data_IF_274792375703
#
_entry.id   IF_274792375703
#
_cell.length_a   1.000
_cell.length_b   1.000
_cell.length_c   1.000
_cell.angle_alpha   90.00
_cell.angle_beta   90.00
_cell.angle_gamma   90.00
#
_symmetry.space_group_name_H-M   'P 1'
#
loop_
_entity.id
_entity.type
_entity.pdbx_description
1 polymer ?
#
# COMPACT_ATOMS: atom_id res chain seq x y z
N UNK A 1 -7.14 -3.82 -20.38
CA UNK A 1 -6.20 -3.95 -19.08
C UNK A 1 -7.09 -4.40 -17.74
N UNK A 2 -6.21 -5.45 -17.26
CA UNK A 2 -7.58 -6.20 -16.01
C UNK A 2 -6.58 -6.24 -14.83
N UNK A 3 -7.04 -5.84 -13.48
CA UNK A 3 -6.59 -5.50 -12.00
C UNK A 3 -7.01 -6.89 -11.52
N UNK A 4 -6.50 -7.57 -10.97
CA UNK A 4 -7.35 -8.81 -10.06
C UNK A 4 -5.99 -9.26 -9.28
N UNK A 5 -6.39 -9.99 -8.02
CA UNK A 5 -5.41 -10.57 -7.07
C UNK A 5 -4.32 -11.22 -7.45
N UNK A 6 -3.70 -10.78 -6.96
CA UNK A 6 -2.03 -11.11 -7.19
C UNK A 6 -2.04 -13.41 -6.61
N UNK A 7 -1.78 -13.75 -7.48
CA UNK A 7 -1.06 -15.31 -7.29
C UNK A 7 0.48 -15.43 -6.95
N UNK A 8 0.31 -16.87 -6.25
CA UNK A 8 2.09 -17.08 -6.21
C UNK A 8 2.52 -17.76 -7.95
N UNK A 9 1.87 -17.68 -8.55
CA UNK A 9 2.18 -17.52 -10.28
C UNK A 9 2.81 -16.65 -10.15
N UNK A 10 2.49 -15.43 -9.73
CA UNK A 10 2.64 -14.21 -10.44
C UNK A 10 3.67 -13.42 -9.68
N UNK A 11 4.60 -13.97 -9.12
CA UNK A 11 5.39 -13.62 -8.02
C UNK A 11 6.74 -13.14 -8.78
N UNK A 12 7.35 -13.89 -9.70
CA UNK A 12 8.44 -13.85 -10.63
C UNK A 12 8.13 -12.35 -11.54
N UNK A 13 7.30 -12.58 -12.28
CA UNK A 13 6.35 -11.65 -13.09
C UNK A 13 6.48 -10.24 -12.36
N UNK A 14 6.24 -10.45 -11.52
CA UNK A 14 6.17 -9.15 -10.39
C UNK A 14 7.34 -9.04 -9.87
N UNK A 15 8.66 -9.49 -9.24
CA UNK A 15 9.80 -9.16 -9.32
C UNK A 15 10.34 -8.40 -10.12
N UNK A 16 10.09 -9.70 -11.75
CA UNK A 16 10.99 -8.81 -12.74
C UNK A 16 10.08 -6.87 -13.21
N UNK A 17 8.75 -6.96 -12.85
CA UNK A 17 8.19 -5.83 -12.96
C UNK A 17 8.70 -4.61 -11.87
N UNK A 18 9.30 -5.20 -10.49
CA UNK A 18 9.84 -4.38 -9.66
C UNK A 18 11.32 -4.10 -10.34
N UNK A 19 11.90 -5.02 -10.58
CA UNK A 19 13.44 -4.82 -11.12
C UNK A 19 13.42 -3.30 -12.51
N UNK A 20 12.45 -3.76 -13.19
CA UNK A 20 12.15 -2.63 -14.26
C UNK A 20 11.82 -1.50 -13.69
N UNK A 21 11.63 -1.06 -12.36
CA UNK A 21 10.68 0.01 -12.28
C UNK A 21 11.00 0.72 -11.18
N UNK A 22 11.95 0.11 -10.28
CA UNK A 22 12.26 0.54 -8.95
C UNK A 22 13.96 0.03 -8.51
N UNK A 23 14.73 1.21 -7.70
CA UNK A 23 15.95 0.71 -7.24
C UNK A 23 15.79 0.03 -5.74
N UNK A 24 14.55 0.17 -5.08
CA UNK A 24 14.29 -1.02 -3.87
C UNK A 24 14.25 -2.30 -4.20
N UNK A 25 14.78 -3.75 -4.12
CA UNK A 25 14.65 -4.52 -4.68
C UNK A 25 14.27 -5.93 -3.50
N UNK A 26 14.04 -6.75 -4.09
CA UNK A 26 13.55 -7.88 -3.00
C UNK A 26 14.34 -9.20 -3.22
N UNK A 27 14.24 -10.07 -2.56
CA UNK A 27 14.74 -11.57 -2.85
C UNK A 27 13.07 -12.37 -2.88
N UNK A 28 13.16 -13.43 -3.67
CA UNK A 28 11.89 -14.24 -3.96
C UNK A 28 11.00 -14.29 -2.59
N UNK A 29 12.15 -14.96 -1.92
CA UNK A 29 11.47 -15.23 -0.44
C UNK A 29 10.74 -13.86 0.07
N UNK A 30 10.80 -12.90 0.00
CA UNK A 30 9.83 -11.87 0.58
C UNK A 30 8.79 -11.78 -0.14
N UNK A 31 8.86 -12.06 -1.76
CA UNK A 31 7.34 -11.79 -2.31
C UNK A 31 6.51 -12.81 -1.28
N UNK A 32 7.17 -14.35 -1.49
CA UNK A 32 6.58 -15.26 -0.54
C UNK A 32 6.11 -15.32 0.35
N UNK A 33 6.81 -14.49 1.16
CA UNK A 33 6.12 -14.22 2.93
C UNK A 33 4.91 -13.74 2.31
N UNK A 34 4.86 -12.44 1.79
CA UNK A 34 3.74 -11.62 1.45
C UNK A 34 2.58 -12.14 0.52
N UNK A 35 2.66 -13.05 0.02
CA UNK A 35 1.57 -13.97 -0.82
C UNK A 35 1.21 -14.77 -0.05
N UNK A 36 2.00 -15.92 0.96
CA UNK A 36 1.37 -16.56 1.96
C UNK A 36 0.89 -16.58 2.97
N UNK A 37 1.19 -15.03 3.46
CA UNK A 37 0.70 -14.76 4.58
C UNK A 37 -0.48 -13.40 4.67
N UNK A 38 -0.82 -12.75 3.72
CA UNK A 38 -1.64 -11.80 3.17
C UNK A 38 -1.96 -12.25 1.87
N UNK A 39 -2.70 -13.30 1.47
CA UNK A 39 -2.85 -13.43 0.27
C UNK A 39 -4.21 -12.85 -0.61
N UNK A 40 -4.40 -12.23 0.23
CA UNK A 40 -6.02 -11.02 -0.32
C UNK A 40 -5.36 -9.66 -0.60
N UNK A 41 -3.86 -9.05 0.03
CA UNK A 41 -3.35 -7.93 -0.06
C UNK A 41 -3.05 -7.34 -1.48
N UNK A 42 -2.10 -8.44 -2.10
CA UNK A 42 -1.34 -7.33 -3.31
C UNK A 42 -1.98 -8.14 -4.11
N UNK A 43 -2.08 -7.25 -5.33
CA UNK A 43 -2.97 -7.15 -7.16
C UNK A 43 -1.81 -6.77 -7.72
N UNK A 44 -2.17 -7.25 -9.17
CA UNK A 44 -1.38 -7.14 -10.18
C UNK A 44 -2.01 -6.27 -11.61
N UNK A 45 -1.83 -5.04 -12.24
CA UNK A 45 -2.70 -5.43 -13.46
C UNK A 45 -1.88 -5.63 -14.46
N UNK A 46 -2.62 -6.27 -15.87
CA UNK A 46 -2.09 -6.85 -16.57
C UNK A 46 -2.54 -6.65 -18.14
N UNK A 47 -1.92 -6.37 -18.91
CA UNK A 47 -1.89 -6.24 -20.46
C UNK A 47 -2.89 -7.84 -20.68
N UNK A 48 -3.61 -7.35 -22.29
CA UNK A 48 -4.41 -8.60 -22.43
C UNK A 48 -3.57 -9.33 -22.92
N UNK A 49 -2.15 -9.55 -23.06
CA UNK A 49 -1.44 -10.89 -23.25
C UNK A 49 -1.23 -11.92 -22.25
N UNK A 50 -1.59 -10.78 -20.83
CA UNK A 50 -1.34 -11.63 -19.38
C UNK A 50 0.25 -11.30 -18.99
N UNK A 51 0.63 -10.57 -19.69
CA UNK A 51 1.93 -9.85 -18.41
C UNK A 51 1.44 -9.13 -17.75
N UNK A 52 2.63 -9.39 -16.52
CA UNK A 52 2.08 -8.13 -14.92
C UNK A 52 2.84 -6.76 -15.86
N UNK A 53 1.87 -5.59 -15.86
CA UNK A 53 2.19 -4.60 -16.51
C UNK A 53 2.29 -3.54 -14.85
N UNK A 54 1.68 -3.86 -13.98
CA UNK A 54 1.90 -3.13 -12.67
C UNK A 54 2.01 -4.24 -11.44
N UNK A 55 2.32 -3.24 -10.19
CA UNK A 55 1.09 -4.35 -9.23
C UNK A 55 1.43 -3.36 -8.32
N UNK A 56 0.80 -3.76 -6.88
CA UNK A 56 1.35 -3.67 -5.48
C UNK A 56 1.01 -5.12 -4.75
N UNK A 57 1.95 -4.98 -3.92
CA UNK A 57 2.29 -5.66 -2.76
C UNK A 57 2.56 -4.81 -1.16
N UNK A 58 1.69 -5.77 -0.63
CA UNK A 58 0.90 -4.73 0.44
C UNK A 58 0.99 -6.30 1.46
N UNK A 59 1.63 -6.33 3.02
CA UNK A 59 1.48 -6.79 4.03
C UNK A 59 -0.03 -5.77 4.66
N UNK A 60 0.11 -6.84 6.19
CA UNK A 60 -0.59 -6.27 7.76
C UNK A 60 0.71 -5.86 8.36
N UNK A 61 0.56 -4.40 9.28
CA UNK A 61 1.75 -4.34 10.02
C UNK A 61 2.00 -5.49 11.35
N UNK A 62 2.73 -6.55 11.35
CA UNK A 62 2.60 -7.36 12.75
C UNK A 62 3.05 -6.71 14.31
N UNK A 63 3.71 -6.18 14.03
CA UNK A 63 4.38 -5.48 15.40
C UNK A 63 4.33 -4.15 16.10
N UNK A 64 2.78 -4.04 15.46
CA UNK A 64 2.18 -2.79 16.09
C UNK A 64 1.25 -3.13 17.38
N UNK A 65 1.76 -2.42 18.76
CA UNK A 65 1.02 -1.95 19.51
C UNK A 65 -0.05 -1.47 19.58
N UNK A 66 -0.33 -0.33 18.17
CA UNK A 66 -1.84 0.58 17.42
C UNK A 66 -2.56 -0.78 16.72
N UNK A 67 -3.39 0.27 16.31
CA UNK A 67 -4.72 -0.49 15.69
C UNK A 67 -4.26 -0.90 14.43
N UNK A 68 -4.73 -1.84 13.97
CA UNK A 68 -4.37 -2.58 13.26
C UNK A 68 -4.41 -2.17 11.51
N UNK A 69 -3.66 -2.10 10.91
CA UNK A 69 -3.42 -1.44 9.73
C UNK A 69 -2.18 -2.07 8.86
N UNK A 70 -2.26 -1.55 7.63
CA UNK A 70 -1.93 -2.34 6.27
C UNK A 70 -0.58 -1.32 5.93
N UNK A 71 0.28 -1.90 5.12
CA UNK A 71 1.40 -1.46 4.81
C UNK A 71 1.99 -1.40 3.17
N UNK A 72 2.20 -0.49 2.56
CA UNK A 72 2.06 -1.21 0.99
C UNK A 72 3.67 -0.78 1.27
N UNK A 73 4.38 -2.31 0.72
CA UNK A 73 5.86 -2.28 0.60
C UNK A 73 6.36 -1.84 -0.81
N UNK A 74 5.36 -2.20 -1.63
CA UNK A 74 5.97 -1.39 -2.94
C UNK A 74 4.53 -1.49 -3.75
N UNK A 75 5.01 -0.63 -4.95
CA UNK A 75 4.09 0.01 -5.73
C UNK A 75 4.79 0.34 -7.17
N UNK A 76 4.72 -0.55 -8.36
CA UNK A 76 4.98 0.04 -9.55
C UNK A 76 4.13 -0.28 -10.38
N UNK A 77 3.89 0.58 -11.79
CA UNK A 77 3.58 0.53 -12.74
C UNK A 77 4.49 0.81 -13.81
N UNK A 78 4.93 0.30 -14.90
CA UNK A 78 5.39 -0.15 -15.85
C UNK A 78 5.57 1.56 -16.72
N UNK A 79 6.71 2.40 -17.30
CA UNK A 79 6.73 3.70 -17.59
C UNK A 79 5.84 3.83 -18.51
N UNK A 80 5.36 3.01 -19.57
CA UNK A 80 4.71 2.71 -20.89
C UNK A 80 3.07 2.49 -20.78
N UNK A 81 3.21 2.09 -19.02
CA UNK A 81 1.57 2.22 -18.49
C UNK A 81 0.94 2.55 -17.61
N UNK A 82 1.85 4.22 -17.27
CA UNK A 82 1.73 5.24 -16.35
C UNK A 82 0.60 5.92 -17.00
N UNK A 83 -0.12 7.10 -16.08
CA UNK A 83 -0.95 7.86 -16.48
C UNK A 83 -2.38 7.51 -16.74
N UNK A 84 -2.60 6.12 -17.13
CA UNK A 84 -3.85 5.40 -16.88
C UNK A 84 -4.50 5.18 -15.99
N UNK A 85 -4.48 5.29 -14.35
CA UNK A 85 -4.92 5.36 -13.43
C UNK A 85 -4.65 3.69 -12.50
N UNK A 86 -3.86 3.08 -13.36
CA UNK A 86 -3.43 1.69 -12.96
C UNK A 86 -2.82 1.98 -11.65
N UNK A 87 -1.96 2.71 -11.06
CA UNK A 87 -1.81 2.57 -9.18
C UNK A 87 -2.63 2.90 -8.33
N UNK A 88 -4.03 3.81 -8.54
CA UNK A 88 -4.71 4.34 -8.02
C UNK A 88 -5.69 3.03 -7.84
N UNK A 89 -6.24 2.41 -8.71
CA UNK A 89 -6.73 1.17 -8.83
C UNK A 89 -6.15 0.07 -8.42
N UNK A 90 -4.95 0.11 -8.19
CA UNK A 90 -4.26 -1.11 -7.31
C UNK A 90 -4.41 -0.83 -6.05
N UNK A 91 -4.06 0.53 -5.62
CA UNK A 91 -3.96 0.71 -4.65
C UNK A 91 -5.72 0.90 -3.44
N UNK A 92 -6.32 0.98 -4.78
CA UNK A 92 -7.77 0.97 -4.07
C UNK A 92 -8.54 -0.48 -3.80
N UNK A 93 -7.98 -0.69 -4.81
CA UNK A 93 -7.95 -2.63 -4.54
C UNK A 93 -7.31 -3.28 -3.39
N UNK A 94 -6.74 -2.79 -2.91
CA UNK A 94 -5.69 -3.18 -2.03
C UNK A 94 -6.32 -2.73 -0.31
N UNK A 95 -6.48 -1.46 -0.25
CA UNK A 95 -7.35 -0.80 0.33
C UNK A 95 -8.30 -1.48 0.99
N UNK A 96 -9.21 -1.54 -0.10
CA UNK A 96 -10.91 -2.46 0.32
C UNK A 96 -9.94 -3.99 0.80
N UNK A 97 -9.57 -4.87 0.45
CA UNK A 97 -9.39 -6.13 1.04
C UNK A 97 -8.15 -5.95 2.67
N UNK A 98 -7.75 -4.75 3.28
CA UNK A 98 -7.30 -4.34 3.74
C UNK A 98 -8.80 -4.10 4.99
N UNK A 99 -9.25 -3.74 4.64
CA UNK A 99 -10.54 -3.04 5.41
C UNK A 99 -11.50 -4.43 5.38
N UNK A 100 -11.81 -4.90 4.73
CA UNK A 100 -12.82 -6.13 4.53
C UNK A 100 -12.31 -7.80 5.33
N UNK A 101 -10.94 -7.65 5.16
CA UNK A 101 -10.22 -9.19 5.85
C UNK A 101 -9.75 -8.90 7.25
N UNK A 102 -9.12 -7.64 7.18
CA UNK A 102 -7.97 -7.48 8.47
C UNK A 102 -8.94 -6.09 9.37
N UNK A 103 -9.93 -5.51 9.05
CA UNK A 103 -10.04 -4.32 9.98
C UNK A 103 -9.40 -3.08 9.75
N UNK A 104 -8.92 -3.31 8.14
CA UNK A 104 -7.07 -2.38 9.01
C UNK A 104 -7.68 -0.62 8.75
N UNK A 105 -7.33 -0.24 9.69
CA UNK A 105 -8.17 1.50 9.97
C UNK A 105 -7.27 2.28 9.09
N UNK A 106 -6.03 2.20 8.99
CA UNK A 106 -5.56 2.95 7.87
C UNK A 106 -4.43 1.81 7.14
N UNK A 107 -3.71 2.75 6.32
CA UNK A 107 -2.46 2.31 5.51
C UNK A 107 -1.49 2.71 5.45
N UNK A 108 0.06 2.51 5.46
CA UNK A 108 0.84 3.47 5.33
C UNK A 108 1.81 2.78 4.78
N UNK A 109 3.10 3.97 4.37
CA UNK A 109 3.91 3.56 3.14
C UNK A 109 4.88 4.56 3.51
N UNK A 110 6.40 4.26 3.00
CA UNK A 110 7.39 5.14 2.86
C UNK A 110 7.45 5.41 1.53
N UNK A 111 7.97 6.95 1.34
CA UNK A 111 8.41 7.04 -0.30
C UNK A 111 9.62 8.30 -0.24
N UNK A 112 10.22 8.34 -0.73
CA UNK A 112 11.54 9.31 -0.89
C UNK A 112 10.95 10.82 -1.04
N UNK A 113 11.69 11.34 -0.25
CA UNK A 113 11.18 13.06 -0.77
C UNK A 113 11.66 13.74 -2.00
N UNK A 114 12.45 12.98 -2.67
CA UNK A 114 12.92 13.76 -4.04
C UNK A 114 11.84 13.28 -5.10
N UNK A 115 10.51 12.28 -4.87
CA UNK A 115 10.05 11.27 -5.50
C UNK A 115 9.02 12.16 -5.88
N UNK A 116 8.56 13.24 -6.07
CA UNK A 116 7.75 14.14 -6.82
C UNK A 116 6.54 13.29 -7.77
N UNK A 117 6.72 12.65 -8.17
CA UNK A 117 5.68 11.65 -8.87
C UNK A 117 4.90 11.34 -8.31
N UNK A 118 5.31 10.14 -7.83
CA UNK A 118 4.96 9.11 -6.33
C UNK A 118 4.08 10.27 -5.35
N UNK A 119 4.89 11.32 -4.70
CA UNK A 119 4.10 12.22 -3.98
C UNK A 119 2.67 13.37 -4.24
N UNK A 120 2.96 13.27 -5.69
CA UNK A 120 1.64 13.76 -6.20
C UNK A 120 0.18 12.57 -6.23
N UNK A 121 0.81 11.30 -7.02
CA UNK A 121 -0.07 10.24 -6.55
C UNK A 121 -0.71 10.24 -5.10
N UNK A 122 0.29 9.94 -4.09
CA UNK A 122 0.17 9.54 -2.59
C UNK A 122 -0.86 10.98 -2.49
N UNK A 123 -0.51 12.16 -2.29
CA UNK A 123 -1.33 12.90 -1.21
C UNK A 123 -2.27 13.52 -1.99
N UNK A 124 -2.34 13.83 -3.47
CA UNK A 124 -3.04 14.60 -4.57
C UNK A 124 -4.54 13.58 -4.83
N UNK A 125 -4.41 12.43 -5.05
CA UNK A 125 -5.05 11.21 -5.80
C UNK A 125 -5.44 10.41 -4.55
N UNK A 126 -4.65 9.54 -4.01
CA UNK A 126 -4.71 8.95 -3.05
C UNK A 126 -5.03 8.97 -1.60
N UNK A 127 -4.91 10.74 -1.30
CA UNK A 127 -5.34 11.42 0.22
C UNK A 127 -4.75 10.41 1.17
N UNK A 128 -3.34 10.25 0.98
CA UNK A 128 -1.71 9.97 2.06
C UNK A 128 -1.64 11.02 2.77
N UNK A 129 -1.37 11.71 4.06
CA UNK A 129 -0.82 12.49 4.35
C UNK A 129 0.28 12.29 5.02
N UNK A 130 1.69 12.96 4.57
CA UNK A 130 2.57 12.66 5.77
C UNK A 130 2.54 12.70 7.02
N UNK A 131 2.66 11.53 7.92
CA UNK A 131 3.49 11.07 9.48
C UNK A 131 4.11 11.86 9.82
N UNK A 132 5.27 11.84 9.06
CA UNK A 132 6.64 11.65 9.65
C UNK A 132 7.60 11.90 8.91
N UNK A 133 8.82 12.37 9.09
CA UNK A 133 10.24 12.26 8.47
C UNK A 133 10.92 11.72 8.99
N UNK A 134 11.26 10.25 7.98
CA UNK A 134 12.77 9.27 8.76
C UNK A 134 14.08 9.26 8.08
N UNK A 135 14.90 10.49 8.45
CA UNK A 135 16.13 10.65 8.13
C UNK A 135 16.97 9.69 7.75
N UNK A 136 17.34 9.34 6.87
CA UNK A 136 18.57 8.44 6.08
C UNK A 136 17.82 7.05 6.39
N UNK A 137 16.46 6.75 5.73
CA UNK A 137 15.81 5.92 5.74
C UNK A 137 16.67 5.06 4.46
N UNK A 138 16.45 5.33 3.39
CA UNK A 138 16.84 4.66 2.74
C UNK A 138 18.28 4.44 2.40
N UNK A 139 18.90 3.35 1.58
CA UNK A 139 20.46 2.83 1.85
C UNK A 139 21.51 3.75 0.95
N UNK A 140 20.92 4.29 0.62
CA UNK A 140 21.74 5.65 -0.10
C UNK A 140 21.84 7.19 0.66
N UNK A 141 21.15 7.06 1.65
CA UNK A 141 21.19 7.94 2.86
C UNK A 141 20.19 9.08 2.53
N UNK A 142 19.08 8.54 1.48
CA UNK A 142 18.21 9.76 1.20
C UNK A 142 17.15 9.57 2.65
N UNK A 143 16.26 10.40 2.88
CA UNK A 143 15.37 10.30 3.56
C UNK A 143 13.66 9.96 3.29
N UNK A 144 13.59 9.56 3.81
CA UNK A 144 11.75 9.09 2.94
C UNK A 144 10.50 9.78 4.13
N UNK A 145 9.69 10.05 3.67
CA UNK A 145 8.76 10.33 3.99
C UNK A 145 8.05 8.93 4.82
N UNK A 146 7.30 9.05 5.92
CA UNK A 146 6.33 7.84 6.16
C UNK A 146 4.89 8.40 6.15
N UNK A 147 4.13 8.16 5.21
CA UNK A 147 2.62 8.51 5.03
C UNK A 147 1.84 7.34 5.38
N UNK A 148 0.42 7.99 5.61
CA UNK A 148 -0.48 7.44 5.99
C UNK A 148 -1.98 7.45 5.67
N UNK A 149 -2.95 6.29 5.07
CA UNK A 149 -4.12 7.36 4.83
C UNK A 149 -4.94 6.17 5.67
N UNK A 150 -6.05 7.24 6.32
CA UNK A 150 -6.85 7.00 6.88
C UNK A 150 -7.91 5.71 5.77
N UNK A 151 -8.41 4.30 5.87
CA UNK A 151 -9.32 3.28 6.14
C UNK A 151 -10.48 3.73 6.08
N UNK A 152 -11.25 4.54 7.61
CA UNK A 152 -12.29 4.15 7.90
C UNK A 152 -12.76 5.50 6.81
N UNK A 153 -11.97 6.93 6.66
CA UNK A 153 -12.99 7.63 5.82
C UNK A 153 -13.16 7.07 4.66
N UNK A 154 -12.00 6.13 3.68
CA UNK A 154 -12.40 5.59 2.35
C UNK A 154 -13.51 4.57 2.57
N UNK A 155 -13.43 3.69 3.50
CA UNK A 155 -14.46 2.80 3.50
C UNK A 155 -15.75 3.38 3.61
N UNK A 156 -16.09 4.34 4.44
CA UNK A 156 -17.30 5.46 4.67
C UNK A 156 -17.40 5.78 2.62
N UNK A 157 -16.88 6.78 2.46
CA UNK A 157 -16.95 7.12 1.14
C UNK A 157 -17.24 6.11 0.10
N UNK A 158 -16.98 4.73 0.15
CA UNK A 158 -16.59 3.38 -1.06
C UNK A 158 -17.89 2.58 -0.73
N UNK A 159 -18.32 2.73 0.45
CA UNK A 159 -19.30 1.91 0.68
C UNK A 159 -18.41 0.41 1.26
N UNK A 160 -17.71 0.27 1.71
CA UNK A 160 -16.53 -0.83 2.38
C UNK A 160 -17.26 -1.72 3.00
N UNK A 161 -17.55 -2.53 3.33
CA UNK A 161 -18.04 -3.28 4.40
C UNK A 161 -16.72 -3.80 5.39
N UNK A 162 -16.64 -3.41 6.64
CA UNK A 162 -15.58 -4.09 7.44
C UNK A 162 -15.11 -4.85 8.07
N UNK A 163 -14.03 -6.04 8.40
CA UNK A 163 -15.11 -7.27 8.96
C UNK A 163 -15.30 -7.43 10.23
N UNK A 164 -15.76 -6.36 10.86
CA UNK A 164 -16.03 -6.03 12.10
C UNK A 164 -16.28 -4.59 12.47
N UNK A 165 -17.03 -4.35 11.85
CA UNK A 165 -18.15 -3.18 11.93
C UNK A 165 -18.14 -2.23 13.23
N UNK A 166 -18.33 -2.98 14.37
CA UNK A 166 -18.33 -2.09 15.93
C UNK A 166 -16.74 -1.78 16.15
N UNK A 167 -15.98 -2.57 16.33
CA UNK A 167 -13.98 -2.05 16.34
C UNK A 167 -13.66 -1.32 15.44
N UNK A 168 -14.07 -1.28 14.11
CA UNK A 168 -13.57 -0.73 13.44
C UNK A 168 -14.37 0.87 13.31
N UNK A 169 -15.36 1.60 13.65
CA UNK A 169 -15.18 2.87 13.73
C UNK A 169 -15.75 3.28 14.76
N UNK A 170 -15.49 2.43 16.16
CA UNK A 170 -14.89 3.17 17.31
C UNK A 170 -14.09 3.94 17.84
N UNK A 171 -14.36 5.24 17.93
CA UNK A 171 -13.67 6.13 18.84
C UNK A 171 -12.31 5.98 19.28
N UNK A 172 -11.07 5.74 19.25
CA UNK A 172 -10.07 5.47 20.18
C UNK A 172 -9.85 7.26 20.80
N UNK A 173 -9.72 6.49 22.21
CA UNK A 173 -9.62 7.50 22.99
C UNK A 173 -8.22 8.14 23.53
N UNK A 174 -7.19 7.54 22.22
CA UNK A 174 -5.80 8.01 21.84
C UNK A 174 -5.48 9.91 22.07
N UNK A 175 -6.67 10.47 21.15
CA UNK A 175 -6.75 11.64 20.44
C UNK A 175 -6.81 12.85 21.77
N UNK A 176 -6.48 12.47 23.34
CA UNK A 176 -6.70 13.07 24.42
C UNK A 176 -5.46 13.38 24.97
N UNK A 177 -4.36 12.97 24.68
CA UNK A 177 -2.86 12.74 25.29
C UNK A 177 -2.01 14.27 24.95
N UNK A 178 -2.27 15.01 23.78
CA UNK A 178 -1.41 16.25 23.19
C UNK A 178 -2.15 17.22 23.01
N UNK A 179 -2.61 17.48 24.33
CA UNK A 179 -2.82 18.75 24.93
C UNK A 179 -2.31 19.04 26.58
N UNK A 180 -1.07 19.14 27.12
CA UNK A 180 -0.58 19.39 28.44
C UNK A 180 1.17 19.63 28.55
N UNK A 181 1.88 20.48 27.21
CA UNK A 181 2.76 21.54 27.92
C UNK A 181 3.04 22.73 27.58
#
# INVERSE_FOLDING_TARGET
>A
MNIRRATCEDLLRTQDCNLLCLPENYQLKYYMYHALSWPQLSYVAEDPKGNVIGYVLAKMEEESEDEAHGHITSLAVKRTYRRLGLAQKLMDQTARAMVETYNARYVSLHVRVSNRAALNLYKNTLKFEISEVEPKYYADGEDAYAMKRLLTSFAKENGVEPADRESFFRETSSSQKKVKH
#
